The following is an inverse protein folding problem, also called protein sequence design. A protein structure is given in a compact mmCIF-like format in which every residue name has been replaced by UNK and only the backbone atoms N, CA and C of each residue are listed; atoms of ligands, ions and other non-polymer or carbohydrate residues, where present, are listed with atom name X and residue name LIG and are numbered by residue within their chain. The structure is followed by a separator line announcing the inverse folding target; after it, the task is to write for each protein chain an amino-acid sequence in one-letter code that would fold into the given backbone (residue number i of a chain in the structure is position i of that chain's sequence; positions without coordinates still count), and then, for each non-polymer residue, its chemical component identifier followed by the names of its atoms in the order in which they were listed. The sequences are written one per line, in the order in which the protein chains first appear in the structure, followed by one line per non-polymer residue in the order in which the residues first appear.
data_IF_145525810929
#
_entry.id   IF_145525810929
#
_cell.length_a   1.000
_cell.length_b   1.000
_cell.length_c   1.000
_cell.angle_alpha   90.00
_cell.angle_beta   90.00
_cell.angle_gamma   90.00
#
_symmetry.space_group_name_H-M   'P 1'
#
loop_
_entity.id
_entity.type
_entity.pdbx_description
1 polymer ?
#
# COMPACT_ATOMS: atom_id res chain seq x y z
N UNK A 1 9.45 12.77 -11.85
CA UNK A 1 9.35 12.20 -10.19
C UNK A 1 7.39 12.33 -10.37
N UNK A 2 7.14 11.63 -10.01
CA UNK A 2 5.87 11.79 -9.24
C UNK A 2 5.85 12.39 -7.98
N UNK A 3 4.65 13.72 -7.98
CA UNK A 3 5.12 14.00 -6.69
C UNK A 3 4.32 13.69 -5.72
N UNK A 4 4.89 13.99 -4.22
CA UNK A 4 3.84 13.19 -3.26
C UNK A 4 2.47 13.08 -3.46
N UNK A 5 1.33 14.54 -3.50
CA UNK A 5 0.08 14.52 -4.01
C UNK A 5 0.01 13.94 -4.97
N UNK A 6 0.26 13.33 -5.83
CA UNK A 6 0.20 12.35 -7.01
C UNK A 6 0.35 10.99 -6.56
N UNK A 7 0.96 10.83 -6.12
CA UNK A 7 1.04 9.10 -4.94
C UNK A 7 -0.38 9.06 -4.36
N UNK A 8 -0.87 10.26 -3.22
CA UNK A 8 -2.13 10.46 -2.51
C UNK A 8 -3.19 9.75 -3.70
N UNK A 9 -3.58 11.03 -4.31
CA UNK A 9 -4.23 10.74 -5.78
C UNK A 9 -4.35 9.42 -6.42
N UNK A 10 -2.97 8.75 -6.66
CA UNK A 10 -3.30 7.46 -7.55
C UNK A 10 -3.35 6.19 -6.03
N UNK A 11 -2.72 6.25 -5.19
CA UNK A 11 -3.45 5.21 -4.13
C UNK A 11 -4.77 5.16 -3.64
N UNK A 12 -5.55 6.44 -3.68
CA UNK A 12 -6.85 6.78 -3.61
C UNK A 12 -7.97 6.24 -4.82
N UNK A 13 -7.60 6.78 -5.83
CA UNK A 13 -7.97 6.02 -7.29
C UNK A 13 -7.42 4.87 -7.19
N UNK A 14 -6.43 3.60 -6.90
CA UNK A 14 -6.15 2.28 -6.86
C UNK A 14 -7.46 1.44 -6.14
N UNK A 15 -7.40 2.06 -4.70
CA UNK A 15 -8.28 1.56 -3.70
C UNK A 15 -9.55 1.55 -3.95
N UNK A 16 -10.34 2.90 -4.29
CA UNK A 16 -11.86 2.76 -4.74
C UNK A 16 -12.17 1.80 -6.05
N UNK A 17 -11.15 1.61 -6.70
CA UNK A 17 -11.39 0.83 -8.57
C UNK A 17 -10.79 -0.76 -7.92
N UNK A 18 -10.41 -1.12 -6.52
CA UNK A 18 -10.01 -2.51 -6.47
C UNK A 18 -9.01 -2.68 -7.03
N UNK A 19 -7.77 -2.17 -7.74
CA UNK A 19 -6.70 -2.49 -8.56
C UNK A 19 -5.55 -2.85 -8.01
N UNK A 20 -4.69 -3.18 -8.02
CA UNK A 20 -3.27 -3.90 -6.94
C UNK A 20 -2.61 -2.87 -7.38
N UNK A 21 -1.65 -2.44 -6.81
CA UNK A 21 -0.45 -1.16 -6.85
C UNK A 21 0.91 -1.99 -6.93
N UNK A 22 1.63 -1.50 -7.43
CA UNK A 22 3.02 -1.75 -7.91
C UNK A 22 3.90 -0.25 -7.11
N UNK A 23 4.54 -0.58 -5.78
CA UNK A 23 5.14 0.69 -5.35
C UNK A 23 6.52 0.62 -5.03
N UNK A 24 6.99 1.75 -5.19
CA UNK A 24 8.72 1.20 -4.56
C UNK A 24 9.08 2.02 -3.55
N UNK A 25 8.96 1.00 -2.41
CA UNK A 25 8.93 1.68 -0.99
C UNK A 25 10.00 1.90 -0.14
N UNK A 26 10.49 2.85 0.15
CA UNK A 26 11.70 2.96 1.32
C UNK A 26 11.79 2.32 2.54
N UNK A 27 12.90 1.68 3.09
CA UNK A 27 13.17 1.02 4.07
C UNK A 27 14.66 2.22 4.66
N UNK A 28 14.00 2.80 6.23
CA UNK A 28 15.28 3.51 6.16
C UNK A 28 16.27 2.73 7.51
N UNK A 29 15.89 1.23 7.29
CA UNK A 29 16.95 0.39 8.58
C UNK A 29 17.79 0.40 7.30
N UNK A 30 18.02 0.09 6.48
CA UNK A 30 19.08 -0.15 5.42
C UNK A 30 18.93 0.72 3.97
N UNK A 31 18.92 1.54 4.30
CA UNK A 31 18.44 3.05 3.13
C UNK A 31 18.50 2.08 1.54
N UNK A 32 17.47 1.09 1.37
CA UNK A 32 16.90 0.85 0.35
C UNK A 32 15.87 1.04 0.01
N UNK A 33 15.57 0.85 -1.68
CA UNK A 33 14.20 0.53 -1.95
C UNK A 33 13.75 -0.58 -2.20
N UNK A 34 13.00 -0.96 -2.16
CA UNK A 34 12.67 -2.33 -2.37
C UNK A 34 11.02 -2.00 -3.13
N UNK A 35 10.52 -2.94 -4.48
CA UNK A 35 9.65 -3.14 -5.15
C UNK A 35 8.46 -3.92 -4.34
N UNK A 36 7.23 -3.53 -4.36
CA UNK A 36 6.04 -4.49 -3.47
C UNK A 36 4.44 -4.32 -4.54
N UNK A 37 4.19 -5.31 -4.40
CA UNK A 37 3.03 -5.20 -4.94
C UNK A 37 1.85 -5.63 -4.03
N UNK A 38 0.77 -4.47 -3.75
CA UNK A 38 0.13 -4.05 -2.75
C UNK A 38 -1.36 -4.03 -2.91
N UNK A 39 -2.33 -4.87 -2.69
CA UNK A 39 -3.99 -4.75 -2.44
C UNK A 39 -4.31 -4.13 -1.26
N UNK A 40 -5.02 -2.86 -1.46
CA UNK A 40 -4.55 -2.20 0.12
C UNK A 40 -6.40 -2.00 0.50
N UNK A 41 -6.19 -2.34 1.62
CA UNK A 41 -6.99 -2.92 2.76
C UNK A 41 -7.83 -1.43 3.06
N UNK A 42 -7.20 -0.73 3.26
CA UNK A 42 -7.40 0.50 3.82
C UNK A 42 -6.60 1.88 3.77
N UNK A 43 -6.96 3.17 3.73
CA UNK A 43 -5.64 4.23 3.98
C UNK A 43 -6.34 5.23 4.85
N UNK A 44 -5.70 5.66 5.99
CA UNK A 44 -5.84 6.38 7.18
C UNK A 44 -4.31 6.68 7.49
N UNK A 45 -4.38 8.11 7.41
CA UNK A 45 -3.70 8.92 8.48
C UNK A 45 -2.17 9.03 7.76
N UNK A 46 -1.90 8.83 6.63
CA UNK A 46 -0.79 8.80 5.69
C UNK A 46 -0.29 7.43 5.73
N UNK A 47 -1.06 6.30 6.13
CA UNK A 47 -1.21 4.89 6.28
C UNK A 47 -1.57 4.00 5.22
N UNK A 48 -0.81 3.21 4.43
CA UNK A 48 -1.55 2.04 3.71
C UNK A 48 -1.85 0.63 4.51
N UNK A 49 -2.98 0.48 4.97
CA UNK A 49 -2.84 -1.19 5.20
C UNK A 49 -3.44 -2.30 3.83
N UNK A 50 -2.76 -3.24 4.03
CA UNK A 50 -2.79 -3.61 2.92
C UNK A 50 -2.40 -5.26 2.34
N UNK A 51 -2.46 -5.91 1.83
CA UNK A 51 -2.08 -7.32 1.62
C UNK A 51 -0.72 -7.53 0.87
N UNK A 52 0.59 -7.65 1.04
CA UNK A 52 1.99 -8.05 0.58
C UNK A 52 1.88 -9.00 -0.32
N UNK A 53 2.17 -8.95 -1.61
CA UNK A 53 2.65 -10.04 -2.18
C UNK A 53 3.32 -10.73 -2.37
N UNK A 54 4.77 -10.13 -1.85
CA UNK A 54 6.10 -10.38 -1.46
C UNK A 54 6.25 -10.99 -0.45
N UNK A 55 5.29 -10.86 0.59
CA UNK A 55 5.26 -10.99 1.85
C UNK A 55 4.20 -12.35 2.31
N UNK A 56 3.65 -12.28 1.67
CA UNK A 56 2.34 -12.98 1.62
C UNK A 56 1.38 -13.01 2.58
N UNK A 57 1.34 -11.39 3.44
CA UNK A 57 0.58 -11.30 4.92
C UNK A 57 0.35 -9.63 4.39
N UNK A 58 -0.14 -9.16 5.62
CA UNK A 58 -1.29 -7.92 5.56
C UNK A 58 0.34 -6.85 6.23
N UNK A 59 0.66 -5.79 6.02
CA UNK A 59 1.29 -5.49 6.51
C UNK A 59 0.63 -3.52 6.11
N UNK A 60 1.25 -2.86 7.03
CA UNK A 60 1.35 -1.19 6.72
C UNK A 60 2.69 -0.62 6.47
N UNK A 61 2.05 0.48 5.37
CA UNK A 61 2.92 1.23 4.14
C UNK A 61 3.03 2.72 4.64
N UNK A 62 4.07 3.50 5.77
CA UNK A 62 3.79 5.20 5.24
C UNK A 62 3.53 5.23 3.74
N UNK A 63 3.05 6.33 3.62
CA UNK A 63 2.78 6.96 2.40
C UNK A 63 4.18 7.83 2.27
N UNK A 64 4.35 8.26 3.04
CA UNK A 64 5.65 9.18 2.83
C UNK A 64 7.40 8.59 2.24
N UNK A 65 7.12 7.29 2.55
CA UNK A 65 8.17 6.20 2.58
C UNK A 65 7.98 5.64 0.86
N UNK A 66 6.85 6.04 -0.03
CA UNK A 66 6.45 5.30 -1.29
C UNK A 66 7.38 6.52 -2.38
N UNK A 67 8.28 6.27 -2.85
CA UNK A 67 9.04 6.48 -4.39
C UNK A 67 8.30 6.93 -5.20
N UNK A 68 7.57 6.04 -5.57
CA UNK A 68 6.75 5.93 -6.56
C UNK A 68 5.39 5.02 -6.84
N UNK A 69 4.35 5.02 -7.50
CA UNK A 69 3.44 4.28 -7.54
C UNK A 69 2.57 4.39 -9.02
N UNK A 70 2.41 2.59 -9.56
CA UNK A 70 1.69 2.17 -10.64
C UNK A 70 0.60 1.58 -10.30
N UNK A 71 -0.65 1.62 -11.15
CA UNK A 71 -1.94 1.41 -10.74
C UNK A 71 -2.13 -0.07 -12.18
N UNK A 72 -1.99 -1.12 -11.23
CA UNK A 72 -1.64 -2.41 -12.23
C UNK A 72 -3.23 -2.97 -12.27
N UNK A 73 -3.43 -3.65 -13.81
CA UNK A 73 -4.52 -4.54 -14.27
C UNK A 73 -5.37 -5.06 -13.71
N UNK A 74 -4.90 -5.85 -13.18
CA UNK A 74 -5.21 -6.95 -11.25
C UNK A 74 -6.04 -5.93 -10.67
N UNK A 75 -7.38 -6.57 -10.51
CA UNK A 75 -8.18 -6.49 -9.20
C UNK A 75 -7.96 -7.27 -8.16
N UNK A 76 -8.58 -6.96 -6.73
CA UNK A 76 -8.51 -8.12 -5.59
C UNK A 76 -9.88 -7.41 -5.16
N UNK A 77 -10.14 -8.69 -4.18
CA UNK A 77 -11.29 -8.43 -3.06
C UNK A 77 -10.17 -8.58 -1.97
N UNK A 78 -11.13 -7.82 -0.92
CA UNK A 78 -10.61 -7.73 0.13
C UNK A 78 -11.59 -8.87 1.21
N UNK A 79 -10.72 -9.90 1.51
CA UNK A 79 -11.48 -10.86 2.34
C UNK A 79 -12.65 -10.79 3.27
N UNK A 80 -13.97 -11.68 3.02
CA UNK A 80 -15.12 -11.36 3.85
C UNK A 80 -14.78 -11.27 5.15
N UNK A 81 -15.18 -10.29 6.07
CA UNK A 81 -14.78 -10.34 7.16
C UNK A 81 -13.59 -9.74 8.08
N UNK A 82 -12.58 -9.24 7.05
CA UNK A 82 -11.55 -8.14 7.44
C UNK A 82 -11.78 -7.49 8.60
N UNK A 83 -11.41 -7.13 9.21
CA UNK A 83 -11.47 -6.10 10.25
C UNK A 83 -10.17 -5.38 10.86
N UNK A 84 -9.97 -3.99 10.34
CA UNK A 84 -7.93 -2.98 10.38
C UNK A 84 -8.22 -3.58 11.91
N UNK A 85 -8.73 -4.48 13.12
CA UNK A 85 -8.11 -3.79 14.51
C UNK A 85 -7.02 -5.16 14.29
N UNK A 86 -6.38 -5.87 13.53
CA UNK A 86 -6.13 -7.26 13.31
C UNK A 86 -4.47 -6.44 13.49
N UNK A 87 -4.45 -4.96 12.29
CA UNK A 87 -3.02 -4.50 11.96
C UNK A 87 -2.33 -3.37 13.00
N UNK A 88 -3.17 -2.51 13.46
CA UNK A 88 -3.53 -1.36 13.98
C UNK A 88 -2.59 -1.17 15.60
N UNK A 89 -2.77 -2.71 16.03
CA UNK A 89 -2.22 -2.62 17.59
C UNK A 89 -0.83 -3.22 17.14
N UNK A 90 -0.01 -3.28 16.22
CA UNK A 90 1.91 -3.09 16.47
C UNK A 90 2.26 -1.58 16.18
N UNK A 91 2.24 -1.16 17.35
CA UNK A 91 2.76 0.22 17.85
C UNK A 91 4.14 -0.35 18.54
#
# INVERSE_FOLDING_TARGET
MTSKADINILLKRAFKEKRKVKIRYYNPHNDESTVRVVDIYKIYNGVIVGFCHLREDERNFVIDRINSVAILEEKYSIPKGWSPESIILDK
#
